data_IF_249866789643
#
_entry.id   IF_249866789643
#
_cell.length_a   1.000
_cell.length_b   1.000
_cell.length_c   1.000
_cell.angle_alpha   90.00
_cell.angle_beta   90.00
_cell.angle_gamma   90.00
#
_symmetry.space_group_name_H-M   'P 1'
#
loop_
_entity.id
_entity.type
_entity.pdbx_description
1 polymer ?
#
# COMPACT_ATOMS: atom_id res chain seq x y z
N UNK A 1 2.93 13.11 29.99
CA UNK A 1 3.06 12.98 28.65
C UNK A 1 2.78 14.41 28.47
N UNK A 2 2.88 15.78 29.64
CA UNK A 2 2.35 16.77 29.27
C UNK A 2 3.96 17.67 29.89
N UNK A 3 4.51 16.76 30.38
CA UNK A 3 5.82 17.67 31.10
C UNK A 3 6.76 17.42 30.12
N UNK A 4 7.32 16.51 29.14
CA UNK A 4 8.25 15.89 28.22
C UNK A 4 8.06 17.38 26.79
N UNK A 5 7.38 18.22 27.10
CA UNK A 5 6.97 19.29 25.75
C UNK A 5 7.68 20.68 26.33
N UNK A 6 8.23 20.51 27.46
CA UNK A 6 8.93 21.41 27.84
C UNK A 6 10.60 22.09 27.55
N UNK A 7 10.60 20.83 26.72
CA UNK A 7 12.79 20.93 26.66
C UNK A 7 13.09 20.53 24.99
N UNK A 8 11.71 20.55 23.86
CA UNK A 8 12.02 20.99 22.60
C UNK A 8 11.39 22.23 22.06
N UNK A 9 12.07 22.44 21.11
CA UNK A 9 12.44 24.17 19.95
C UNK A 9 10.85 24.35 19.46
N UNK A 10 10.43 25.44 19.78
CA UNK A 10 9.18 26.43 19.80
C UNK A 10 8.45 26.09 18.15
N UNK A 11 9.16 26.50 16.95
CA UNK A 11 8.27 25.78 16.20
C UNK A 11 7.61 24.52 16.03
N UNK A 12 8.16 23.33 16.96
CA UNK A 12 7.38 22.20 16.56
C UNK A 12 6.69 22.10 17.68
N UNK A 13 6.41 22.53 19.14
CA UNK A 13 4.85 22.55 19.59
C UNK A 13 3.88 22.67 19.20
N UNK A 14 3.57 23.59 18.33
CA UNK A 14 2.28 24.23 17.41
C UNK A 14 2.06 23.07 16.65
N UNK A 15 2.70 22.45 16.23
CA UNK A 15 2.61 21.11 15.25
C UNK A 15 2.31 19.71 15.77
N UNK A 16 3.14 19.58 17.10
CA UNK A 16 2.84 18.27 18.07
C UNK A 16 1.50 18.51 18.84
N UNK A 17 1.15 20.15 19.43
CA UNK A 17 -0.56 19.97 19.63
C UNK A 17 -1.17 20.13 18.96
N UNK A 18 -0.85 20.34 17.81
CA UNK A 18 -1.99 20.37 16.94
C UNK A 18 -2.24 18.54 16.76
N UNK A 19 -1.20 17.84 16.77
CA UNK A 19 -1.37 16.24 16.56
C UNK A 19 -2.10 15.28 17.85
N UNK A 20 -1.87 16.00 19.16
CA UNK A 20 -2.28 15.75 20.17
C UNK A 20 -3.71 16.10 20.76
N UNK A 21 -4.22 17.24 20.29
CA UNK A 21 -5.51 17.37 20.12
C UNK A 21 -6.60 16.32 19.17
N UNK A 22 -5.57 16.28 17.94
CA UNK A 22 -6.60 15.25 17.02
C UNK A 22 -6.35 13.63 17.29
N UNK A 23 -5.64 13.65 17.72
CA UNK A 23 -4.93 11.92 18.64
C UNK A 23 -6.35 11.92 19.57
N UNK A 24 -6.22 12.82 20.77
CA UNK A 24 -7.09 13.18 21.66
C UNK A 24 -8.92 12.92 21.51
N UNK A 25 -8.72 13.66 20.22
CA UNK A 25 -10.64 13.59 19.64
C UNK A 25 -10.62 12.50 19.49
N UNK A 26 -10.04 11.37 18.31
CA UNK A 26 -9.99 10.44 17.68
C UNK A 26 -10.01 9.00 18.70
N UNK A 27 -9.50 9.30 20.08
CA UNK A 27 -9.84 8.36 21.30
C UNK A 27 -10.99 8.66 21.76
N UNK A 28 -11.93 9.57 21.85
CA UNK A 28 -13.20 9.81 22.73
C UNK A 28 -14.10 9.62 21.46
N UNK A 29 -13.70 9.38 20.49
CA UNK A 29 -14.42 9.29 19.01
C UNK A 29 -14.63 7.73 19.37
N UNK A 30 -14.15 7.21 19.19
CA UNK A 30 -13.91 5.55 19.14
C UNK A 30 -14.44 4.69 20.52
N UNK A 31 -14.15 5.94 22.09
CA UNK A 31 -15.00 5.23 22.70
C UNK A 31 -16.12 5.58 23.05
N UNK A 32 -16.97 6.46 22.05
CA UNK A 32 -18.31 6.48 22.12
C UNK A 32 -19.15 5.62 20.96
N UNK A 33 -18.12 5.29 20.18
CA UNK A 33 -18.42 3.92 19.10
C UNK A 33 -18.50 3.06 20.23
N UNK A 34 -17.76 2.39 20.80
CA UNK A 34 -17.51 0.88 21.73
C UNK A 34 -18.56 1.29 22.92
N UNK A 35 -18.90 2.34 23.53
CA UNK A 35 -20.58 2.24 24.32
C UNK A 35 -21.39 2.54 23.55
N UNK A 36 -21.28 2.87 22.46
CA UNK A 36 -22.74 2.71 21.23
C UNK A 36 -22.96 1.17 21.36
N UNK A 37 -22.02 0.47 20.72
CA UNK A 37 -22.25 -0.72 20.20
C UNK A 37 -22.17 -2.05 21.34
N UNK A 38 -21.83 -1.49 22.63
CA UNK A 38 -21.84 -1.86 23.89
C UNK A 38 -23.20 -1.62 24.22
N UNK A 39 -23.83 -1.01 24.43
CA UNK A 39 -25.02 -0.30 24.88
C UNK A 39 -26.38 -0.79 23.78
N UNK A 40 -25.92 -1.27 22.62
CA UNK A 40 -27.07 -1.90 21.78
C UNK A 40 -26.89 -3.56 21.96
N UNK A 41 -26.01 -4.02 22.42
CA UNK A 41 -25.91 -5.63 23.29
C UNK A 41 -26.53 -5.73 24.73
N UNK A 42 -28.20 -5.89 24.50
CA UNK A 42 -28.77 -6.49 25.51
C UNK A 42 -28.51 -7.66 26.14
N UNK A 43 -27.24 -7.39 27.37
CA UNK A 43 -26.53 -8.96 27.93
C UNK A 43 -27.63 -9.95 28.63
N UNK A 44 -28.49 -9.41 28.80
CA UNK A 44 -29.60 -10.31 29.98
C UNK A 44 -31.05 -10.60 28.97
N UNK A 45 -31.61 -10.00 28.07
CA UNK A 45 -32.82 -10.15 27.65
C UNK A 45 -32.75 -11.78 26.63
N UNK A 46 -31.80 -11.82 26.00
CA UNK A 46 -31.80 -13.19 25.39
C UNK A 46 -31.75 -14.25 26.07
N UNK A 47 -31.10 -14.18 27.52
CA UNK A 47 -30.69 -15.09 28.41
C UNK A 47 -32.09 -16.07 29.18
N UNK A 48 -33.17 -14.76 29.36
CA UNK A 48 -34.38 -15.12 30.00
C UNK A 48 -35.61 -15.31 28.91
N UNK A 49 -35.56 -14.85 27.75
CA UNK A 49 -36.19 -15.94 26.56
C UNK A 49 -35.83 -17.24 25.99
N UNK A 50 -34.13 -17.69 26.51
CA UNK A 50 -33.91 -18.53 26.03
C UNK A 50 -34.06 -19.72 27.69
N UNK A 51 -34.87 -19.73 28.76
CA UNK A 51 -35.06 -20.23 29.55
C UNK A 51 -36.27 -20.43 29.99
N UNK A 52 -37.06 -20.05 28.58
CA UNK A 52 -39.13 -20.26 28.67
C UNK A 52 -39.34 -20.88 29.81
N UNK A 53 -39.66 -19.84 31.19
CA UNK A 53 -40.87 -19.54 31.58
C UNK A 53 -40.93 -21.21 32.48
N UNK A 54 -40.43 -22.18 33.06
CA UNK A 54 -40.78 -23.28 33.79
C UNK A 54 -40.87 -22.38 35.09
N UNK A 55 -41.92 -22.04 35.11
CA UNK A 55 -42.38 -20.89 36.36
C UNK A 55 -43.54 -21.26 36.97
N UNK A 56 -44.13 -22.35 37.46
CA UNK A 56 -45.17 -22.32 38.35
C UNK A 56 -46.32 -22.59 37.51
N UNK A 57 -47.20 -24.38 37.76
CA UNK A 57 -48.24 -24.14 36.86
C UNK A 57 -48.72 -25.88 37.15
N UNK A 58 -48.54 -26.63 38.11
CA UNK A 58 -49.27 -27.62 38.75
C UNK A 58 -50.52 -28.01 37.76
N UNK A 59 -50.64 -28.61 37.37
CA UNK A 59 -52.04 -29.22 36.66
C UNK A 59 -52.12 -29.82 35.47
N UNK A 60 -52.56 -31.12 35.51
CA UNK A 60 -53.24 -31.93 34.59
C UNK A 60 -52.67 -32.96 33.42
N UNK A 61 -51.86 -33.88 33.69
CA UNK A 61 -51.59 -35.29 32.80
C UNK A 61 -52.77 -34.86 31.69
N UNK A 62 -52.12 -35.31 30.11
CA UNK A 62 -53.11 -35.76 28.90
C UNK A 62 -52.63 -34.80 28.15
N UNK A 63 -51.59 -34.11 28.02
CA UNK A 63 -51.52 -33.03 26.94
C UNK A 63 -49.99 -33.41 26.06
N UNK A 64 -48.99 -33.73 26.91
CA UNK A 64 -47.41 -34.18 26.98
C UNK A 64 -47.07 -34.71 25.43
N UNK A 65 -48.01 -35.99 24.95
CA UNK A 65 -47.72 -36.27 23.79
C UNK A 65 -47.75 -35.86 22.46
N UNK A 66 -49.08 -34.74 22.36
CA UNK A 66 -48.94 -34.07 21.19
C UNK A 66 -48.27 -32.56 21.13
N UNK A 67 -47.71 -32.16 22.65
CA UNK A 67 -46.78 -31.04 22.80
C UNK A 67 -45.29 -31.77 22.24
N UNK A 68 -44.83 -32.97 22.58
CA UNK A 68 -43.90 -33.47 22.29
C UNK A 68 -43.72 -34.00 20.52
N UNK A 69 -44.77 -34.25 20.20
CA UNK A 69 -44.55 -34.44 18.68
C UNK A 69 -44.64 -33.40 17.65
N UNK A 70 -45.54 -32.27 18.49
CA UNK A 70 -45.03 -30.78 17.92
C UNK A 70 -43.67 -29.91 17.94
N UNK A 71 -43.20 -30.89 18.95
CA UNK A 71 -41.89 -30.16 19.12
C UNK A 71 -41.01 -30.45 18.41
N UNK A 72 -41.08 -31.74 17.81
CA UNK A 72 -40.16 -32.54 16.95
C UNK A 72 -40.53 -32.28 15.73
N UNK A 73 -42.06 -31.78 15.30
CA UNK A 73 -41.81 -31.28 13.72
C UNK A 73 -41.38 -29.70 13.86
N UNK A 74 -41.50 -29.28 14.67
CA UNK A 74 -40.94 -27.99 14.36
C UNK A 74 -39.25 -27.72 14.24
N UNK A 75 -38.43 -28.94 15.33
CA UNK A 75 -36.80 -29.21 15.08
C UNK A 75 -36.58 -29.81 13.50
N UNK A 76 -37.42 -30.39 13.18
CA UNK A 76 -37.63 -30.76 11.46
C UNK A 76 -37.87 -29.71 10.44
N UNK A 77 -38.33 -28.86 10.35
CA UNK A 77 -38.85 -27.97 10.08
C UNK A 77 -37.67 -26.93 10.21
N UNK A 78 -37.18 -26.33 11.43
CA UNK A 78 -36.14 -25.42 11.35
C UNK A 78 -35.07 -25.79 10.70
N UNK A 79 -34.81 -27.69 11.02
CA UNK A 79 -33.75 -28.17 10.24
C UNK A 79 -33.62 -28.17 8.90
N UNK A 80 -34.52 -28.05 8.50
CA UNK A 80 -35.09 -28.38 6.65
C UNK A 80 -34.37 -27.00 6.14
N UNK A 81 -35.06 -25.63 6.93
CA UNK A 81 -35.01 -24.48 6.62
C UNK A 81 -33.65 -23.88 7.02
N UNK A 82 -33.36 -24.83 7.87
CA UNK A 82 -31.42 -24.32 8.09
C UNK A 82 -30.89 -24.80 6.55
N UNK A 83 -31.18 -26.54 6.39
CA UNK A 83 -30.17 -26.92 5.20
C UNK A 83 -30.82 -26.09 3.86
N UNK A 84 -31.69 -25.79 3.58
CA UNK A 84 -32.26 -24.74 2.92
C UNK A 84 -31.11 -23.69 2.67
N UNK A 85 -31.10 -22.56 4.01
CA UNK A 85 -30.42 -21.26 3.76
C UNK A 85 -28.92 -21.97 3.85
N UNK A 86 -28.24 -22.85 4.52
CA UNK A 86 -26.73 -23.62 3.49
C UNK A 86 -26.54 -23.60 2.33
N UNK A 87 -27.31 -24.61 1.64
CA UNK A 87 -27.23 -24.89 0.94
C UNK A 87 -27.26 -23.70 -0.20
N UNK A 88 -28.47 -22.79 -0.34
CA UNK A 88 -28.39 -21.33 -1.19
C UNK A 88 -26.57 -20.38 -0.79
N UNK A 89 -26.50 -20.59 0.24
CA UNK A 89 -24.83 -19.56 0.47
C UNK A 89 -24.00 -20.57 0.05
N UNK A 90 -23.92 -21.94 -0.25
CA UNK A 90 -23.03 -22.77 -0.81
C UNK A 90 -23.04 -22.55 -2.41
N UNK A 91 -23.70 -22.39 -2.71
CA UNK A 91 -24.01 -22.18 -4.11
C UNK A 91 -23.86 -20.70 -4.27
N UNK A 92 -24.24 -19.43 -3.67
CA UNK A 92 -23.63 -18.17 -3.61
C UNK A 92 -22.04 -17.87 -3.32
N UNK A 93 -21.48 -18.93 -2.35
CA UNK A 93 -19.86 -18.96 -2.26
C UNK A 93 -19.38 -19.46 -3.40
N UNK A 94 -20.02 -20.53 -4.00
CA UNK A 94 -19.36 -21.21 -4.86
C UNK A 94 -19.29 -20.28 -6.53
N UNK A 95 -20.59 -19.66 -6.71
CA UNK A 95 -20.25 -18.48 -7.63
C UNK A 95 -19.38 -17.52 -7.60
N UNK A 96 -19.21 -17.11 -6.21
CA UNK A 96 -18.48 -16.07 -5.64
C UNK A 96 -16.84 -16.05 -6.04
N UNK A 97 -16.58 -17.79 -5.76
CA UNK A 97 -15.24 -18.39 -6.30
C UNK A 97 -14.83 -18.08 -7.57
N UNK A 98 -15.77 -18.55 -8.31
CA UNK A 98 -15.92 -18.89 -9.71
C UNK A 98 -15.42 -17.15 -9.98
N UNK A 99 -16.56 -16.44 -9.82
CA UNK A 99 -15.72 -15.02 -10.13
C UNK A 99 -14.89 -14.52 -9.81
N UNK A 100 -13.86 -14.86 -8.10
CA UNK A 100 -13.19 -14.54 -8.34
C UNK A 100 -11.70 -14.99 -8.73
N UNK A 101 -11.41 -16.23 -9.32
CA UNK A 101 -11.03 -17.12 -10.25
C UNK A 101 -10.93 -16.51 -11.46
N UNK A 102 -12.18 -15.72 -12.31
CA UNK A 102 -12.26 -14.65 -13.60
C UNK A 102 -11.29 -13.58 -12.77
N UNK A 103 -10.76 -12.97 -12.13
CA UNK A 103 -10.57 -11.69 -11.76
C UNK A 103 -9.19 -12.23 -11.62
N UNK A 104 -8.51 -13.52 -11.07
CA UNK A 104 -7.65 -14.31 -10.74
C UNK A 104 -6.74 -14.11 -12.34
N UNK A 105 -7.24 -14.45 -13.07
CA UNK A 105 -6.88 -14.86 -14.17
C UNK A 105 -6.49 -13.56 -14.85
N UNK A 106 -7.14 -12.54 -14.73
CA UNK A 106 -7.41 -11.35 -15.34
C UNK A 106 -6.32 -10.91 -15.06
N UNK A 107 -5.77 -10.81 -13.20
CA UNK A 107 -4.90 -9.96 -12.82
C UNK A 107 -3.57 -11.20 -13.30
N UNK A 108 -3.13 -12.14 -13.45
CA UNK A 108 -1.94 -12.98 -13.79
C UNK A 108 -1.61 -12.56 -15.04
N UNK A 109 -2.48 -12.37 -16.11
CA UNK A 109 -2.44 -11.78 -17.05
C UNK A 109 -1.98 -10.47 -17.47
N UNK A 110 -2.56 -9.55 -16.74
CA UNK A 110 -2.11 -8.15 -16.56
C UNK A 110 -0.18 -8.21 -15.98
N UNK A 111 -0.45 -9.01 -14.85
CA UNK A 111 1.02 -9.02 -14.05
C UNK A 111 2.31 -9.74 -15.39
N UNK A 112 1.54 -10.62 -15.96
CA UNK A 112 2.54 -11.34 -17.04
C UNK A 112 2.96 -10.37 -18.16
N UNK A 113 2.06 -9.18 -18.02
CA UNK A 113 2.14 -8.16 -19.26
C UNK A 113 3.06 -7.01 -19.03
N UNK A 114 2.95 -6.78 -17.58
CA UNK A 114 3.92 -5.84 -16.59
C UNK A 114 5.28 -6.37 -16.15
N UNK A 115 5.27 -7.58 -16.18
CA UNK A 115 6.88 -8.06 -16.35
C UNK A 115 7.48 -8.00 -17.69
N UNK A 116 6.59 -8.61 -18.67
CA UNK A 116 7.68 -8.13 -20.27
C UNK A 116 7.82 -6.53 -19.73
N UNK A 117 7.13 -5.50 -19.90
CA UNK A 117 7.27 -4.19 -20.07
C UNK A 117 8.62 -4.09 -18.98
N UNK A 118 8.68 -4.71 -17.89
CA UNK A 118 9.50 -3.98 -17.33
C UNK A 118 10.71 -4.54 -18.06
N UNK A 119 11.00 -5.90 -18.24
CA UNK A 119 12.12 -6.78 -18.92
C UNK A 119 12.53 -5.56 -20.20
N UNK A 120 11.47 -5.26 -20.78
CA UNK A 120 12.15 -4.13 -22.13
C UNK A 120 12.24 -2.92 -21.94
N UNK A 121 11.91 -2.49 -20.79
CA UNK A 121 12.39 -1.38 -19.77
C UNK A 121 13.97 -1.62 -19.45
N UNK A 122 13.95 -2.31 -18.93
CA UNK A 122 15.24 -2.73 -18.78
C UNK A 122 16.58 -2.97 -19.56
N UNK A 123 16.18 -3.82 -20.46
CA UNK A 123 17.09 -4.21 -22.00
C UNK A 123 17.24 -2.46 -22.72
N UNK A 124 16.15 -1.74 -22.82
CA UNK A 124 16.31 -0.43 -23.62
C UNK A 124 17.01 0.70 -22.24
N UNK A 125 17.11 0.55 -21.07
CA UNK A 125 18.44 1.19 -20.26
C UNK A 125 19.44 0.59 -20.25
N UNK A 126 19.79 -1.13 -20.48
CA UNK A 126 20.82 -1.45 -20.92
C UNK A 126 21.37 -1.15 -22.10
N UNK A 127 20.39 -0.65 -23.09
CA UNK A 127 21.41 -0.86 -24.33
C UNK A 127 21.60 1.26 -24.34
N UNK A 128 20.99 1.90 -23.81
CA UNK A 128 21.16 3.70 -23.46
C UNK A 128 22.74 3.63 -22.82
N UNK A 129 22.33 2.85 -21.44
CA UNK A 129 23.92 2.67 -20.89
C UNK A 129 24.98 2.42 -21.72
N UNK A 130 25.05 1.56 -22.25
CA UNK A 130 26.36 1.26 -23.85
C UNK A 130 26.43 2.38 -24.73
N UNK A 131 25.23 2.94 -24.80
CA UNK A 131 25.22 4.82 -25.68
C UNK A 131 25.89 5.57 -25.10
N UNK A 132 25.86 5.47 -24.06
CA UNK A 132 26.29 6.87 -22.78
C UNK A 132 27.86 6.39 -22.60
N UNK A 133 28.28 5.15 -22.33
CA UNK A 133 29.70 4.78 -22.48
C UNK A 133 30.15 5.08 -24.20
N UNK A 134 29.73 5.16 -24.81
CA UNK A 134 30.41 4.98 -26.51
C UNK A 134 30.13 6.81 -26.71
N UNK A 135 29.26 7.68 -26.22
CA UNK A 135 29.24 9.05 -25.95
C UNK A 135 30.35 9.25 -25.18
N UNK A 136 30.63 9.17 -24.17
CA UNK A 136 31.79 9.06 -23.16
C UNK A 136 32.74 9.30 -23.73
N UNK A 137 33.36 8.14 -24.09
CA UNK A 137 34.59 7.97 -25.01
C UNK A 137 34.49 8.52 -26.47
N UNK A 138 33.80 8.49 -27.07
CA UNK A 138 34.05 10.10 -28.59
C UNK A 138 34.07 11.18 -27.95
N UNK A 139 33.49 11.51 -27.10
CA UNK A 139 33.69 12.96 -26.15
C UNK A 139 35.28 12.93 -25.54
N UNK A 140 35.55 12.21 -25.04
CA UNK A 140 36.71 11.97 -24.21
C UNK A 140 38.19 12.01 -25.68
N UNK A 141 37.68 11.40 -26.60
CA UNK A 141 38.50 11.47 -27.70
C UNK A 141 38.44 12.74 -28.34
N UNK A 142 37.53 13.69 -28.32
CA UNK A 142 37.29 15.27 -28.79
C UNK A 142 38.06 16.32 -27.86
N UNK A 143 37.61 15.52 -26.60
CA UNK A 143 38.36 16.70 -25.42
C UNK A 143 40.44 16.60 -25.80
N UNK A 144 40.81 15.42 -26.48
CA UNK A 144 42.14 15.34 -26.18
C UNK A 144 42.76 15.96 -27.98
N UNK A 145 41.93 15.50 -28.71
CA UNK A 145 42.28 16.45 -29.87
C UNK A 145 42.03 17.72 -29.91
N UNK A 146 41.38 18.41 -28.92
CA UNK A 146 40.65 19.54 -28.66
C UNK A 146 42.17 20.51 -27.96
N UNK A 147 42.83 19.78 -26.95
CA UNK A 147 44.01 19.97 -26.05
C UNK A 147 44.86 20.04 -26.67
N UNK A 148 45.04 18.95 -27.58
CA UNK A 148 46.55 18.95 -28.45
C UNK A 148 46.84 20.28 -29.44
N UNK A 149 45.34 20.46 -30.05
CA UNK A 149 45.17 21.63 -30.87
C UNK A 149 45.24 22.96 -30.09
N UNK A 150 45.07 23.25 -29.29
CA UNK A 150 45.40 24.27 -28.36
C UNK A 150 46.44 24.98 -27.81
N UNK A 151 47.64 23.23 -27.74
CA UNK A 151 48.80 23.42 -27.66
C UNK A 151 49.88 23.28 -28.58
N UNK A 152 49.52 22.84 -30.05
CA UNK A 152 50.36 23.44 -30.91
C UNK A 152 50.51 24.63 -31.83
N UNK A 153 48.94 25.39 -31.36
CA UNK A 153 48.75 26.60 -31.46
C UNK A 153 49.32 27.75 -31.32
N UNK A 154 49.15 27.19 -29.42
CA UNK A 154 50.29 27.93 -28.61
C UNK A 154 51.51 28.12 -28.94
N UNK A 155 51.95 26.87 -28.94
CA UNK A 155 53.27 26.84 -29.56
C UNK A 155 53.63 27.66 -30.98
N UNK A 156 53.30 27.23 -32.16
CA UNK A 156 53.24 28.17 -33.01
C UNK A 156 53.20 29.75 -32.87
N UNK A 157 52.18 30.33 -32.08
CA UNK A 157 52.61 31.88 -31.36
C UNK A 157 53.75 31.87 -30.80
N UNK A 158 54.11 31.34 -29.81
CA UNK A 158 55.51 31.13 -28.92
C UNK A 158 56.45 31.29 -30.10
N UNK A 159 56.75 30.16 -30.94
CA UNK A 159 57.99 30.71 -31.59
C UNK A 159 58.15 31.75 -32.58
N UNK A 160 56.56 32.32 -33.68
CA UNK A 160 56.59 33.59 -34.21
C UNK A 160 57.32 34.74 -33.08
N UNK A 161 56.92 34.65 -32.12
CA UNK A 161 57.20 35.94 -30.93
C UNK A 161 58.86 35.87 -31.39
N UNK A 162 59.33 34.56 -31.01
CA UNK A 162 61.03 34.65 -30.06
C UNK A 162 61.03 35.06 -31.92
N UNK A 163 61.22 34.41 -32.98
CA UNK A 163 61.32 34.85 -34.26
C UNK A 163 61.79 36.89 -34.57
N UNK A 164 60.41 37.16 -34.16
CA UNK A 164 60.15 38.34 -33.99
C UNK A 164 61.18 38.90 -33.25
N UNK A 165 61.39 39.06 -31.97
CA UNK A 165 62.95 39.60 -31.15
C UNK A 165 63.98 39.13 -32.01
N UNK A 166 64.30 38.09 -31.85
CA UNK A 166 65.33 37.48 -32.91
C UNK A 166 65.93 38.91 -34.09
N UNK A 167 64.89 38.77 -35.08
CA UNK A 167 65.24 39.55 -35.89
C UNK A 167 65.31 41.45 -35.75
N UNK A 168 64.78 41.91 -34.47
CA UNK A 168 64.64 43.01 -34.01
C UNK A 168 66.43 42.88 -33.23
N UNK A 169 66.57 42.22 -32.30
CA UNK A 169 67.65 42.25 -31.90
C UNK A 169 68.63 41.79 -33.23
N UNK A 170 68.80 41.61 -34.42
CA UNK A 170 69.78 41.24 -34.94
C UNK A 170 69.71 42.73 -36.04
N UNK A 171 68.61 43.13 -35.74
CA UNK A 171 68.48 44.72 -37.25
C UNK A 171 69.29 45.84 -36.16
N UNK A 172 69.03 45.79 -34.72
CA UNK A 172 69.07 46.98 -33.83
C UNK A 172 70.83 47.41 -33.09
N UNK A 173 71.31 45.56 -33.01
CA UNK A 173 72.77 45.21 -32.91
C UNK A 173 73.62 44.95 -33.87
#
# INVERSE_FOLDING_TARGET
MEMEILNIPTPSRTRLQAKLRLYKSEAEKLKRDLRRTTAIVPKNSDRDELLGGYGNGDNEDGNDFDASTMDQRQRLLSGTERLGQSSRRLEDSHRLALETEGIGINILSTLKGQRETMVRARDTLAEADSHIDKATKTLKGMARRMATNKLITAAIILILIVLIVLVIWSKLF
#
